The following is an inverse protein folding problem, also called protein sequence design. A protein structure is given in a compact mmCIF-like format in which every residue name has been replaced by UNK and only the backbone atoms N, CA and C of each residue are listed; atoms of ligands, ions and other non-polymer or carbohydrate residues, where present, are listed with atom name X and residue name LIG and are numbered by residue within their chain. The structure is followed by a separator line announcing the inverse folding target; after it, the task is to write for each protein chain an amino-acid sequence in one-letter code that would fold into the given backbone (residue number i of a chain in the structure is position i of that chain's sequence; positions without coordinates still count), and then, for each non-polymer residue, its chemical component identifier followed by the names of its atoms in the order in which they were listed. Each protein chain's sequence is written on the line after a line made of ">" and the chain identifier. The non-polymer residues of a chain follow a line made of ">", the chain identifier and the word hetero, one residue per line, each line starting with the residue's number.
data_IF_639901495154
#
_entry.id   IF_639901495154
#
_cell.length_a   1.000
_cell.length_b   1.000
_cell.length_c   1.000
_cell.angle_alpha   90.00
_cell.angle_beta   90.00
_cell.angle_gamma   90.00
#
_symmetry.space_group_name_H-M   'P 1'
#
loop_
_entity.id
_entity.type
_entity.pdbx_description
1 polymer ?
#
# COMPACT_ATOMS: atom_id res chain seq x y z
N UNK A 1 -2.92 15.77 -3.28
CA UNK A 1 -1.97 16.71 -3.70
C UNK A 1 -1.86 16.68 -4.71
N UNK A 2 -1.57 17.81 -5.25
CA UNK A 2 -1.65 18.40 -7.02
C UNK A 2 -0.13 18.18 -7.31
N UNK A 3 0.25 17.75 -8.93
CA UNK A 3 1.45 17.90 -9.09
C UNK A 3 2.30 19.28 -8.63
N UNK A 4 1.78 19.91 -8.87
CA UNK A 4 2.07 21.75 -8.76
C UNK A 4 2.62 21.56 -7.52
N UNK A 5 1.80 21.31 -6.31
CA UNK A 5 2.51 21.19 -4.93
C UNK A 5 3.93 20.55 -4.78
N UNK A 6 3.84 19.00 -5.75
CA UNK A 6 4.77 18.49 -5.52
C UNK A 6 6.15 18.89 -6.65
N UNK A 7 6.10 19.72 -7.23
CA UNK A 7 7.42 20.76 -8.08
C UNK A 7 7.47 21.63 -7.37
N UNK A 8 6.96 22.36 -6.56
CA UNK A 8 7.54 23.09 -5.84
C UNK A 8 8.06 22.74 -4.55
N UNK A 9 7.95 21.73 -4.05
CA UNK A 9 8.45 20.82 -2.73
C UNK A 9 9.92 20.31 -3.26
N UNK A 10 9.81 20.35 -4.25
CA UNK A 10 11.52 19.59 -4.86
C UNK A 10 12.03 20.95 -5.20
N UNK A 11 11.29 21.87 -6.07
CA UNK A 11 12.58 23.54 -6.02
C UNK A 11 13.17 24.05 -4.83
N UNK A 12 12.04 23.66 -3.76
CA UNK A 12 12.97 24.19 -2.34
C UNK A 12 13.54 23.06 -1.64
N UNK A 13 13.76 21.77 -2.53
CA UNK A 13 15.16 21.26 -1.21
C UNK A 13 13.93 20.36 -0.64
N UNK A 14 12.66 20.24 -0.80
CA UNK A 14 12.28 19.62 0.60
C UNK A 14 12.06 18.15 0.48
N UNK A 15 12.08 17.51 1.20
CA UNK A 15 12.02 15.67 1.28
C UNK A 15 10.85 15.58 0.69
N UNK A 16 10.78 14.19 -0.46
CA UNK A 16 9.33 13.99 -1.56
C UNK A 16 8.78 13.62 0.30
N UNK A 17 6.92 13.43 -0.05
CA UNK A 17 6.54 13.05 0.48
C UNK A 17 6.07 11.46 0.23
N UNK A 18 5.70 10.66 1.37
CA UNK A 18 5.04 9.25 0.92
C UNK A 18 4.34 9.03 -0.37
N UNK A 19 3.48 10.01 -0.50
CA UNK A 19 2.23 9.92 -2.06
C UNK A 19 3.65 10.22 -3.45
N UNK A 20 4.21 11.31 -3.06
CA UNK A 20 5.46 11.81 -3.63
C UNK A 20 6.18 10.62 -4.51
N UNK A 21 6.23 9.71 -3.63
CA UNK A 21 7.08 8.66 -3.92
C UNK A 21 6.65 7.27 -4.35
N UNK A 22 5.14 6.89 -4.02
CA UNK A 22 4.28 6.56 -4.50
C UNK A 22 4.66 6.78 -6.03
N UNK A 23 4.41 7.87 -6.53
CA UNK A 23 4.02 8.43 -8.18
C UNK A 23 5.33 8.57 -8.51
N UNK A 24 6.45 8.76 -8.16
CA UNK A 24 7.80 9.07 -8.63
C UNK A 24 8.06 7.15 -9.08
N UNK A 25 7.60 6.27 -8.21
CA UNK A 25 7.93 4.75 -8.40
C UNK A 25 7.04 4.63 -9.55
N UNK A 26 6.05 4.83 -9.47
CA UNK A 26 4.39 4.18 -10.67
C UNK A 26 5.22 4.49 -11.81
N UNK A 27 5.41 6.14 -11.68
CA UNK A 27 6.36 6.74 -13.27
C UNK A 27 7.57 5.70 -13.16
N UNK A 28 8.10 5.48 -13.20
CA UNK A 28 9.55 4.45 -13.03
C UNK A 28 9.30 3.45 -13.88
N UNK A 29 8.27 2.81 -12.86
CA UNK A 29 7.75 0.76 -13.23
C UNK A 29 7.09 0.72 -14.37
N UNK A 30 6.17 1.77 -14.53
CA UNK A 30 4.33 1.19 -15.29
C UNK A 30 4.87 1.17 -16.38
N UNK A 31 5.45 2.47 -17.05
CA UNK A 31 5.42 2.45 -18.66
C UNK A 31 5.38 1.15 -19.29
N UNK A 32 4.84 1.03 -20.68
CA UNK A 32 4.86 -0.63 -21.25
C UNK A 32 4.54 -1.96 -20.51
N UNK A 33 3.96 -1.44 -19.42
CA UNK A 33 3.63 -2.96 -18.52
C UNK A 33 2.52 -3.02 -18.06
N UNK A 34 2.10 -4.24 -17.59
CA UNK A 34 0.98 -4.07 -17.05
C UNK A 34 0.45 -3.92 -15.45
N UNK A 35 -0.34 -3.80 -15.17
CA UNK A 35 -0.35 -2.85 -13.51
C UNK A 35 -1.28 -3.17 -12.87
N UNK A 36 -0.99 -3.97 -11.49
CA UNK A 36 -2.34 -3.91 -10.70
C UNK A 36 -2.53 -3.34 -9.36
N UNK A 37 -3.00 -2.23 -9.03
CA UNK A 37 -3.12 -1.53 -7.81
C UNK A 37 -4.00 -2.28 -6.51
N UNK A 38 -3.74 -2.69 -5.88
CA UNK A 38 -3.81 -3.25 -4.71
C UNK A 38 -4.62 -2.52 -3.43
N UNK A 39 -5.85 -2.64 -2.76
CA UNK A 39 -6.73 -1.76 -1.80
C UNK A 39 -6.20 -0.39 -2.62
N UNK A 40 -6.99 -0.07 -3.57
CA UNK A 40 -6.82 1.04 -5.02
C UNK A 40 -7.94 2.09 -4.54
N UNK A 41 -9.09 1.14 -3.15
CA UNK A 41 -9.91 2.69 -2.87
C UNK A 41 -10.44 3.56 -2.08
N UNK A 42 -9.71 2.62 -0.55
CA UNK A 42 -9.79 3.82 0.51
C UNK A 42 -9.10 5.17 0.99
N UNK A 43 -10.19 6.48 0.55
CA UNK A 43 -9.45 7.92 0.76
C UNK A 43 -8.56 8.11 -1.00
N UNK A 44 -8.31 7.19 -1.47
CA UNK A 44 -7.45 7.35 -2.63
C UNK A 44 -8.26 7.35 -4.15
N UNK A 45 -9.47 6.43 -4.10
CA UNK A 45 -10.20 6.24 -5.30
C UNK A 45 -10.08 6.32 -6.70
N UNK A 46 -8.79 5.34 -6.28
CA UNK A 46 -8.00 4.68 -7.72
C UNK A 46 -6.92 5.84 -8.17
N UNK A 47 -6.53 6.04 -7.76
CA UNK A 47 -5.93 7.55 -7.66
C UNK A 47 -4.19 7.11 -8.39
N UNK A 48 -3.59 5.93 -7.47
CA UNK A 48 -2.46 5.55 -8.45
C UNK A 48 -2.60 4.26 -9.70
N UNK A 49 -3.82 3.62 -9.68
CA UNK A 49 -4.33 3.09 -10.52
C UNK A 49 -4.12 4.00 -11.74
N UNK A 50 -5.12 4.86 -11.65
CA UNK A 50 -5.27 6.12 -12.75
C UNK A 50 -3.54 6.60 -12.98
N UNK A 51 -2.50 6.72 -12.05
CA UNK A 51 -1.49 7.11 -12.45
C UNK A 51 -0.59 6.49 -13.23
N UNK A 52 -0.36 4.92 -13.15
CA UNK A 52 -0.13 4.23 -13.64
C UNK A 52 -0.39 4.27 -15.33
N UNK A 53 -1.94 4.71 -15.53
CA UNK A 53 -2.35 4.71 -16.81
C UNK A 53 -2.03 5.70 -17.81
N UNK A 54 -1.89 6.65 -16.49
CA UNK A 54 -1.05 8.00 -17.60
C UNK A 54 0.20 8.34 -17.35
N UNK A 55 0.75 7.07 -16.72
CA UNK A 55 2.33 6.85 -16.97
C UNK A 55 2.66 6.09 -17.95
N UNK A 56 1.43 5.04 -18.84
CA UNK A 56 1.78 4.69 -19.97
C UNK A 56 1.94 2.82 -19.33
N UNK A 57 1.40 2.65 -18.55
CA UNK A 57 1.35 1.23 -18.55
C UNK A 57 0.15 1.00 -19.37
N UNK A 58 0.46 -0.49 -20.07
CA UNK A 58 -0.56 -0.99 -21.25
C UNK A 58 -1.92 -1.65 -20.92
N UNK A 59 -1.93 -2.09 -19.57
CA UNK A 59 -3.20 -2.52 -18.96
C UNK A 59 -3.01 -1.90 -17.34
N UNK A 60 -3.91 -1.96 -16.81
CA UNK A 60 -4.30 -1.88 -15.66
C UNK A 60 -5.59 -2.19 -15.57
N UNK A 61 -5.34 -2.95 -13.35
CA UNK A 61 -6.72 -3.09 -13.17
C UNK A 61 -6.19 -2.54 -11.44
N UNK A 62 -7.38 -2.40 -10.90
CA UNK A 62 -7.71 -2.02 -9.63
C UNK A 62 -8.47 -3.35 -8.47
N UNK A 63 -7.85 -3.42 -7.48
CA UNK A 63 -8.68 -4.48 -6.72
C UNK A 63 -8.81 -4.06 -4.99
N UNK A 64 -10.12 -3.98 -4.61
CA UNK A 64 -10.43 -3.48 -3.40
C UNK A 64 -11.56 -4.35 -2.78
N UNK A 65 -11.66 -4.23 -1.33
CA UNK A 65 -13.00 -5.40 -0.92
C UNK A 65 -14.42 -4.06 -1.10
N UNK A 66 -13.56 -2.22 -1.01
CA UNK A 66 -15.05 -1.79 -1.14
C UNK A 66 -15.21 -1.56 -2.90
N UNK A 67 -16.42 -1.59 -2.82
CA UNK A 67 -17.07 -1.14 -4.16
C UNK A 67 -16.80 0.35 -4.82
N UNK A 68 -16.11 0.55 -6.28
CA UNK A 68 -15.92 1.43 -7.38
C UNK A 68 -16.67 2.53 -6.52
N UNK A 69 -15.72 3.81 -5.92
CA UNK A 69 -16.38 5.03 -5.43
C UNK A 69 -17.19 5.61 -6.79
N UNK A 70 -18.01 6.64 -6.50
CA UNK A 70 -18.05 7.82 -7.34
C UNK A 70 -17.60 8.78 -8.40
N UNK A 71 -15.84 8.99 -7.71
CA UNK A 71 -15.16 9.82 -7.94
C UNK A 71 -14.33 8.52 -9.04
N UNK A 72 -13.90 7.31 -8.78
CA UNK A 72 -13.48 6.72 -9.38
C UNK A 72 -14.01 6.12 -10.66
N UNK A 73 -15.51 5.87 -10.47
CA UNK A 73 -16.30 5.78 -12.10
C UNK A 73 -16.19 6.90 -12.69
N UNK A 74 -16.48 8.29 -12.09
CA UNK A 74 -16.29 8.87 -13.40
C UNK A 74 -14.95 9.36 -13.78
N UNK A 75 -14.06 8.90 -12.98
CA UNK A 75 -12.63 9.53 -13.61
C UNK A 75 -12.67 8.26 -14.79
N UNK A 76 -12.84 7.03 -14.35
CA UNK A 76 -12.89 5.94 -15.06
C UNK A 76 -13.55 5.72 -16.43
N UNK A 77 -14.79 6.19 -16.34
CA UNK A 77 -15.64 6.98 -17.77
C UNK A 77 -14.29 8.16 -18.56
N UNK A 78 -14.60 8.89 -17.93
CA UNK A 78 -13.59 9.64 -18.86
C UNK A 78 -12.23 9.46 -19.03
N UNK A 79 -11.37 8.30 -18.61
CA UNK A 79 -10.69 7.88 -19.45
C UNK A 79 -10.60 7.08 -20.34
N UNK A 80 -11.87 6.60 -20.77
CA UNK A 80 -12.66 5.39 -21.80
C UNK A 80 -12.52 3.87 -21.57
N UNK A 81 -12.47 3.85 -19.77
CA UNK A 81 -12.74 2.61 -19.29
C UNK A 81 -11.17 2.23 -19.10
N UNK A 82 -9.98 2.89 -19.17
CA UNK A 82 -8.74 2.74 -19.25
C UNK A 82 -8.44 1.33 -17.99
N UNK A 83 -9.13 1.41 -16.74
CA UNK A 83 -8.94 0.92 -15.58
C UNK A 83 -9.99 -0.51 -14.84
N UNK A 84 -9.76 -1.89 -15.26
CA UNK A 84 -10.32 -2.68 -15.00
C UNK A 84 -10.51 -2.51 -13.54
N UNK A 85 -11.39 -3.01 -12.84
CA UNK A 85 -11.72 -2.73 -11.80
C UNK A 85 -12.29 -4.50 -10.88
N UNK A 86 -11.49 -4.96 -9.93
CA UNK A 86 -12.24 -6.45 -9.26
C UNK A 86 -12.62 -5.73 -7.79
N UNK A 87 -13.48 -6.22 -7.27
CA UNK A 87 -14.17 -6.10 -6.33
C UNK A 87 -13.90 -7.52 -5.39
N UNK A 88 -13.28 -7.40 -4.41
CA UNK A 88 -12.88 -8.40 -3.99
C UNK A 88 -12.07 -8.56 -2.77
N UNK A 89 -11.66 -9.42 -1.88
CA UNK A 89 -10.45 -9.94 -0.98
C UNK A 89 -9.30 -10.52 -1.82
N UNK A 90 -8.22 -9.60 -2.15
CA UNK A 90 -6.59 -9.98 -2.04
C UNK A 90 -6.68 -11.57 -1.50
N UNK A 91 -7.10 -11.80 -0.50
CA UNK A 91 -5.99 -12.75 0.11
C UNK A 91 -7.56 -14.44 0.05
N UNK A 92 -8.37 -13.76 -0.66
CA UNK A 92 -9.23 -14.96 -1.49
C UNK A 92 -8.51 -15.55 -2.74
N UNK A 93 -8.49 -16.84 -3.09
CA UNK A 93 -7.77 -17.34 -4.13
C UNK A 93 -9.07 -17.07 -5.53
N UNK A 94 -10.25 -16.96 -5.07
CA UNK A 94 -11.02 -16.33 -6.38
C UNK A 94 -10.92 -14.99 -6.92
N UNK A 95 -10.81 -14.12 -5.80
CA UNK A 95 -10.01 -12.67 -6.20
C UNK A 95 -9.21 -12.99 -6.83
N UNK A 96 -7.92 -13.44 -6.13
CA UNK A 96 -6.51 -13.51 -6.85
C UNK A 96 -6.36 -13.95 -8.70
N UNK A 97 -7.32 -15.20 -8.70
CA UNK A 97 -7.59 -15.71 -10.14
C UNK A 97 -8.14 -14.89 -10.73
N UNK A 98 -9.35 -14.10 -10.28
CA UNK A 98 -9.79 -12.98 -11.35
C UNK A 98 -8.87 -11.65 -11.41
N UNK A 99 -7.97 -11.54 -10.72
CA UNK A 99 -6.98 -10.17 -10.66
C UNK A 99 -6.39 -10.36 -11.73
N UNK A 100 -5.70 -11.82 -11.79
CA UNK A 100 -4.75 -12.22 -12.60
C UNK A 100 -3.39 -11.91 -12.28
N UNK A 101 -2.18 -11.60 -13.15
CA UNK A 101 -0.82 -11.40 -12.95
C UNK A 101 -0.68 -10.35 -13.82
N UNK A 102 0.82 -9.56 -13.32
CA UNK A 102 0.66 -8.23 -13.81
C UNK A 102 2.36 -8.29 -13.87
N UNK A 103 2.87 -7.44 -14.67
CA UNK A 103 4.66 -6.94 -14.78
C UNK A 103 4.61 -6.57 -13.34
N UNK A 104 3.55 -5.45 -12.86
CA UNK A 104 3.90 -4.46 -11.64
C UNK A 104 2.65 -4.20 -11.05
N UNK A 105 3.26 -4.95 -9.43
CA UNK A 105 1.77 -4.79 -8.31
C UNK A 105 2.48 -3.73 -7.63
N UNK A 106 1.75 -2.90 -7.31
CA UNK A 106 1.44 -1.62 -6.23
C UNK A 106 0.23 -1.86 -5.04
N UNK A 107 1.19 -2.17 -4.13
CA UNK A 107 0.27 -2.04 -2.55
C UNK A 107 0.50 -1.46 -1.63
N UNK A 108 -0.53 -0.54 -1.22
CA UNK A 108 -0.10 0.68 -0.70
C UNK A 108 -1.18 1.08 0.87
N UNK A 109 -0.49 0.76 2.14
CA UNK A 109 -1.65 1.26 3.21
C UNK A 109 -2.66 -0.09 3.79
N UNK A 110 -1.97 -1.56 2.68
CA UNK A 110 -3.00 -2.76 3.36
C UNK A 110 -2.58 -3.58 4.51
N UNK A 111 -1.12 -3.98 4.48
CA UNK A 111 -0.61 -4.82 5.11
C UNK A 111 -0.80 -4.77 7.02
N UNK A 112 -0.91 -3.32 7.39
CA UNK A 112 -1.47 -3.44 8.83
C UNK A 112 -3.07 -3.85 9.13
N UNK A 113 -3.53 -3.25 8.22
CA UNK A 113 -5.48 -3.81 8.25
C UNK A 113 -5.64 -4.92 8.12
N UNK A 114 -4.78 -6.12 7.46
CA UNK A 114 -4.87 -7.74 7.33
C UNK A 114 -4.93 -8.32 8.53
N UNK A 115 -5.84 -9.26 8.93
CA UNK A 115 -5.34 -10.62 9.72
C UNK A 115 -4.03 -10.63 9.80
N UNK A 116 -3.90 -11.59 8.70
CA UNK A 116 -2.31 -12.14 7.83
C UNK A 116 -1.79 -11.63 6.89
N UNK A 117 -0.89 -10.76 7.46
CA UNK A 117 0.32 -10.48 6.54
C UNK A 117 0.81 -10.84 5.31
N UNK A 118 1.57 -12.11 5.95
CA UNK A 118 2.41 -13.07 5.39
C UNK A 118 1.38 -13.40 4.03
N UNK A 119 -0.20 -14.06 4.42
CA UNK A 119 -0.76 -14.52 3.43
C UNK A 119 -1.00 -13.42 1.90
N UNK A 120 -1.66 -12.53 2.92
CA UNK A 120 -1.57 -11.04 1.35
C UNK A 120 0.13 -11.63 0.91
N UNK A 121 1.17 -11.51 1.15
CA UNK A 121 2.40 -10.91 0.55
C UNK A 121 2.45 -12.35 -0.65
N UNK A 122 2.27 -13.34 0.11
CA UNK A 122 2.42 -14.52 -0.80
C UNK A 122 1.58 -14.34 -1.87
N UNK A 123 -0.06 -13.84 -1.63
CA UNK A 123 -1.07 -13.71 -2.63
C UNK A 123 -0.66 -12.54 -4.11
N UNK A 124 0.47 -11.35 -3.12
CA UNK A 124 1.14 -11.07 -4.13
C UNK A 124 1.83 -11.05 -4.87
N UNK A 125 2.92 -11.95 -3.94
CA UNK A 125 4.00 -12.64 -5.21
C UNK A 125 3.28 -13.70 -6.30
N UNK A 126 1.87 -14.11 -6.11
CA UNK A 126 1.64 -14.85 -7.27
C UNK A 126 0.99 -13.91 -8.35
N UNK A 127 0.33 -13.10 -7.99
CA UNK A 127 -0.27 -12.06 -9.00
C UNK A 127 1.08 -11.27 -9.52
N UNK A 128 2.28 -10.92 -9.11
CA UNK A 128 3.68 -10.36 -9.52
C UNK A 128 4.49 -10.98 -10.05
N UNK A 129 4.27 -10.71 -11.54
CA UNK A 129 5.16 -11.13 -12.71
C UNK A 129 7.15 -10.37 -12.68
N UNK A 130 6.97 -9.27 -12.30
CA UNK A 130 8.46 -8.43 -11.87
C UNK A 130 8.76 -7.50 -10.83
N UNK A 131 7.94 -6.96 -10.36
CA UNK A 131 8.26 -5.72 -9.68
C UNK A 131 6.64 -5.48 -8.60
N UNK A 132 7.63 -5.76 -7.15
CA UNK A 132 6.46 -4.73 -6.55
C UNK A 132 6.69 -4.10 -5.58
N UNK A 133 5.91 -2.57 -5.79
CA UNK A 133 5.83 -1.36 -5.03
C UNK A 133 4.98 -1.66 -3.73
N UNK A 134 5.53 -1.86 -2.53
CA UNK A 134 5.48 -1.75 -1.52
C UNK A 134 5.35 -0.80 -0.41
N UNK A 135 3.97 -0.27 -0.13
CA UNK A 135 4.01 0.95 0.80
C UNK A 135 3.33 0.33 2.19
N UNK A 136 4.03 0.23 3.25
CA UNK A 136 3.46 0.17 5.05
C UNK A 136 3.49 1.00 5.77
N UNK A 137 2.24 1.36 6.58
CA UNK A 137 2.73 2.37 7.33
C UNK A 137 3.43 1.28 8.87
N UNK A 138 4.45 2.18 9.40
CA UNK A 138 5.38 1.40 11.01
C UNK A 138 5.49 2.19 11.80
N UNK A 139 5.73 1.38 12.52
CA UNK A 139 5.92 1.63 14.20
C UNK A 139 7.75 1.82 13.99
N UNK A 140 8.00 2.30 15.28
CA UNK A 140 9.86 2.72 15.12
C UNK A 140 10.37 1.20 15.38
N UNK A 141 11.57 0.87 14.86
CA UNK A 141 12.38 -0.24 15.15
C UNK A 141 12.42 -0.64 16.88
N UNK A 142 12.34 -2.14 16.98
CA UNK A 142 12.55 -2.05 18.56
C UNK A 142 13.75 -2.79 18.78
N UNK A 143 14.07 -2.41 20.04
CA UNK A 143 15.13 -3.33 20.84
C UNK A 143 15.53 -5.08 20.14
N UNK A 144 14.53 -5.38 20.36
CA UNK A 144 14.25 -6.68 19.32
C UNK A 144 13.95 -6.51 18.03
N UNK A 145 14.66 -6.82 16.68
CA UNK A 145 14.54 -6.31 15.53
C UNK A 145 13.27 -7.47 15.12
N UNK A 146 12.72 -7.37 13.83
CA UNK A 146 11.65 -7.92 13.33
C UNK A 146 10.33 -7.50 14.09
N UNK A 147 10.33 -6.79 14.67
CA UNK A 147 9.15 -7.06 16.11
C UNK A 147 7.92 -6.66 14.96
N UNK A 148 6.90 -7.23 15.83
CA UNK A 148 5.69 -7.21 14.92
C UNK A 148 4.57 -7.35 15.93
N UNK A 149 4.18 -6.10 15.98
CA UNK A 149 2.64 -6.54 17.40
C UNK A 149 1.40 -6.54 16.88
N UNK A 150 0.71 -7.45 17.65
CA UNK A 150 -0.80 -7.50 17.20
C UNK A 150 -1.16 -6.71 18.02
N UNK A 151 -2.31 -5.53 17.36
CA UNK A 151 -2.81 -4.26 18.36
C UNK A 151 -4.06 -4.57 18.67
N UNK A 152 -5.45 -5.64 18.35
CA UNK A 152 -6.73 -5.61 18.57
C UNK A 152 -6.11 -5.91 20.10
N UNK A 153 -7.31 -4.94 21.00
CA UNK A 153 -7.03 -5.31 22.47
C UNK A 153 -6.21 -4.67 23.04
N UNK A 154 -5.31 -4.18 22.27
CA UNK A 154 -4.22 -3.91 23.25
C UNK A 154 -4.44 -2.03 24.11
N UNK A 155 -4.58 -2.30 25.16
CA UNK A 155 -4.69 -0.62 25.89
C UNK A 155 -3.75 0.56 25.29
N UNK A 156 -4.78 2.00 25.31
CA UNK A 156 -4.51 3.20 24.61
C UNK A 156 -3.19 3.32 25.29
N UNK A 157 -2.31 3.26 26.49
CA UNK A 157 -1.17 3.34 26.88
C UNK A 157 0.24 2.83 25.88
N UNK A 158 -0.31 0.98 25.89
CA UNK A 158 0.58 0.33 24.99
C UNK A 158 0.80 0.50 23.65
N UNK A 159 -0.23 0.98 22.93
CA UNK A 159 -0.66 1.87 21.49
C UNK A 159 -0.09 2.82 21.68
N UNK A 160 0.12 3.95 22.43
CA UNK A 160 0.70 5.31 22.60
C UNK A 160 2.29 5.09 22.46
N UNK A 161 2.85 4.17 23.13
CA UNK A 161 4.33 3.86 23.36
C UNK A 161 4.34 3.26 22.06
N UNK A 162 4.42 2.70 20.79
CA UNK A 162 4.92 2.55 19.99
C UNK A 162 4.58 3.12 18.69
N UNK A 163 4.35 4.66 19.38
CA UNK A 163 4.05 5.60 18.32
C UNK A 163 5.32 6.10 18.29
N UNK A 164 5.86 7.04 17.00
CA UNK A 164 6.70 8.01 17.54
C UNK A 164 6.70 9.55 18.09
N UNK A 165 7.09 10.03 19.08
CA UNK A 165 6.86 10.84 19.44
C UNK A 165 6.75 12.18 18.69
N UNK A 166 5.53 12.20 18.23
CA UNK A 166 5.61 13.95 17.53
C UNK A 166 3.61 13.82 17.43
N UNK A 167 3.11 14.81 18.10
CA UNK A 167 1.34 15.34 17.82
C UNK A 167 1.48 15.25 16.88
N UNK A 168 1.66 14.96 15.36
CA UNK A 168 0.84 15.86 14.26
C UNK A 168 0.59 14.70 13.68
N UNK A 169 0.21 13.32 14.07
CA UNK A 169 -0.32 12.10 13.14
C UNK A 169 -0.91 11.47 13.89
N UNK A 170 -2.07 11.41 13.61
CA UNK A 170 -2.90 10.39 14.04
C UNK A 170 -2.75 8.85 13.10
N UNK A 171 -1.97 8.53 13.31
CA UNK A 171 -2.07 6.99 12.66
C UNK A 171 -3.64 6.18 13.62
N UNK A 172 -4.01 5.64 12.90
CA UNK A 172 -4.94 4.59 13.35
C UNK A 172 -4.69 3.65 14.44
N UNK A 173 -2.89 3.59 14.99
CA UNK A 173 -2.79 3.03 16.36
C UNK A 173 -3.94 3.67 17.84
N UNK A 174 -4.36 5.01 17.41
CA UNK A 174 -5.23 5.26 18.32
C UNK A 174 -6.66 5.26 18.87
N UNK A 175 -7.11 4.42 17.51
CA UNK A 175 -8.15 3.57 17.42
C UNK A 175 -8.37 2.23 17.98
N UNK A 176 -9.26 2.35 18.47
CA UNK A 176 -9.65 1.06 19.75
C UNK A 176 -9.88 0.07 18.25
N UNK A 177 -10.02 -0.99 18.68
CA UNK A 177 -10.59 -2.65 17.43
C UNK A 177 -11.83 -2.61 18.09
N UNK A 178 -12.72 -2.70 16.95
CA UNK A 178 -13.90 -2.78 16.73
C UNK A 178 -13.90 -4.08 15.37
N UNK A 179 -14.73 -5.15 16.28
CA UNK A 179 -14.40 -6.63 15.54
C UNK A 179 -15.21 -6.15 14.19
N UNK A 180 -16.86 -5.72 13.97
CA UNK A 180 -17.18 -5.52 13.33
C UNK A 180 -16.85 -4.71 11.43
N UNK A 181 -15.62 -3.85 12.04
CA UNK A 181 -14.85 -2.88 11.29
C UNK A 181 -14.31 -3.83 10.02
N UNK A 182 -14.44 -5.00 10.69
CA UNK A 182 -12.81 -5.83 9.59
C UNK A 182 -11.88 -5.24 9.26
N UNK A 183 -11.67 -5.33 8.29
CA UNK A 183 -10.08 -4.46 7.66
C UNK A 183 -10.38 -2.98 7.79
N UNK A 184 -10.85 -1.96 8.34
CA UNK A 184 -10.94 -1.19 8.70
C UNK A 184 -10.19 -0.34 10.17
N UNK A 185 -10.03 -1.45 10.58
CA UNK A 185 -9.16 -1.95 11.98
C UNK A 185 -7.83 -1.94 11.71
N UNK A 186 -7.01 -1.33 12.73
CA UNK A 186 -5.86 -1.67 12.32
C UNK A 186 -5.57 -3.40 13.75
N UNK A 187 -4.59 -4.04 13.06
CA UNK A 187 -4.20 -5.21 13.21
C UNK A 187 -2.82 -5.11 13.82
N UNK A 188 -1.94 -5.09 12.88
CA UNK A 188 -0.56 -4.42 13.37
C UNK A 188 0.01 -3.41 13.08
N UNK A 189 1.12 -3.61 14.73
CA UNK A 189 2.27 -2.37 14.27
C UNK A 189 3.32 -3.12 13.90
N UNK A 190 3.95 -2.95 12.81
CA UNK A 190 5.38 -3.25 11.65
C UNK A 190 6.21 -2.33 12.21
N UNK A 191 6.82 -3.39 12.12
CA UNK A 191 8.59 -2.49 12.33
C UNK A 191 9.16 -2.30 10.76
N UNK A 192 9.71 -1.18 10.27
CA UNK A 192 10.47 -2.03 9.11
C UNK A 192 11.38 -3.13 8.62
N UNK A 193 12.00 -3.34 9.67
CA UNK A 193 12.56 -4.41 9.34
C UNK A 193 11.66 -5.27 9.49
N UNK A 194 10.70 -5.88 10.31
CA UNK A 194 9.62 -6.92 9.98
C UNK A 194 8.92 -6.92 8.95
N UNK A 195 8.19 -5.91 8.22
CA UNK A 195 8.34 -5.85 6.88
C UNK A 195 9.05 -6.48 5.55
N UNK A 196 10.05 -6.08 5.82
CA UNK A 196 10.96 -6.49 4.68
C UNK A 196 11.40 -8.14 5.09
N UNK A 197 11.47 -8.24 6.63
CA UNK A 197 11.45 -10.28 7.03
C UNK A 197 10.36 -10.78 6.13
N UNK A 198 9.09 -10.08 6.41
CA UNK A 198 8.00 -11.05 5.67
C UNK A 198 7.95 -11.29 4.46
N UNK A 199 8.51 -10.03 3.79
CA UNK A 199 8.52 -9.74 1.89
C UNK A 199 9.57 -10.93 1.65
N UNK A 200 10.93 -11.32 2.14
CA UNK A 200 11.67 -12.53 1.71
C UNK A 200 11.18 -13.81 2.27
N UNK A 201 10.03 -13.96 3.91
CA UNK A 201 9.81 -15.25 3.79
C UNK A 201 8.19 -15.52 2.64
N UNK A 202 8.24 -14.52 1.93
CA UNK A 202 7.03 -14.52 1.04
C UNK A 202 8.17 -14.83 -0.61
N UNK A 203 8.84 -14.93 -0.67
CA UNK A 203 9.65 -15.17 -1.76
C UNK A 203 10.31 -13.90 -2.80
N UNK A 204 10.08 -12.56 -2.10
CA UNK A 204 10.59 -11.56 -2.56
C UNK A 204 12.04 -11.20 -2.35
N UNK A 205 12.74 -10.59 -3.02
CA UNK A 205 14.13 -9.51 -2.73
C UNK A 205 13.77 -8.34 -2.66
N UNK A 206 13.92 -7.80 -1.73
CA UNK A 206 14.03 -5.90 -1.47
C UNK A 206 15.43 -5.06 -2.41
N UNK A 207 14.81 -4.58 -3.39
CA UNK A 207 16.00 -3.99 -4.41
C UNK A 207 16.02 -2.71 -3.45
N UNK A 208 15.20 -2.13 -3.69
CA UNK A 208 14.67 -0.39 -2.70
C UNK A 208 14.86 -0.17 -1.57
N UNK A 209 14.81 0.83 -0.95
CA UNK A 209 14.55 0.83 0.35
C UNK A 209 14.29 2.31 0.50
N UNK A 210 13.31 3.06 1.11
CA UNK A 210 12.27 4.32 1.21
C UNK A 210 12.02 4.53 2.68
N UNK A 211 12.53 5.26 3.46
CA UNK A 211 12.32 5.18 5.25
C UNK A 211 11.85 6.48 4.93
N UNK A 212 10.72 6.20 5.43
CA UNK A 212 9.89 8.11 6.16
C UNK A 212 9.87 7.72 7.65
N UNK A 213 9.59 8.60 8.49
CA UNK A 213 9.38 8.56 9.85
C UNK A 213 8.50 7.32 10.64
N UNK A 214 7.21 6.54 9.78
CA UNK A 214 5.91 6.07 9.89
C UNK A 214 5.94 5.50 8.96
N UNK A 215 6.98 5.36 8.00
CA UNK A 215 6.17 4.17 6.42
C UNK A 215 7.32 3.68 6.01
N UNK A 216 7.47 2.74 5.78
CA UNK A 216 8.20 2.48 4.54
C UNK A 216 7.56 2.16 3.23
N UNK A 217 8.76 2.40 1.84
CA UNK A 217 8.40 2.22 0.63
C UNK A 217 9.67 1.20 0.05
N UNK A 218 8.95 0.28 -0.49
CA UNK A 218 9.83 -0.67 -0.84
C UNK A 218 9.89 -1.10 -2.25
N UNK A 219 10.89 -1.38 -2.94
CA UNK A 219 10.85 -1.77 -4.77
C UNK A 219 11.51 -3.15 -4.27
N UNK A 220 10.43 -4.68 -4.61
CA UNK A 220 10.72 -5.60 -4.93
C UNK A 220 10.66 -6.28 -5.48
N UNK A 221 11.53 -8.13 -6.77
CA UNK A 221 11.34 -8.76 -7.69
C UNK A 221 11.02 -9.90 -6.76
#
# INVERSE_FOLDING_TARGET
>A
MSAAASRIRRLLGLRPTVPDRYRALIARHAPGRTFIDVGCMWAVHGAYAFHALESGATAVTGVDLMAPSPEFVTRNLASGGGVRFVQGDINDPATSAAVGTADVVFCAGVLYHVPNPLLTLEQLRRICGETLLLGSATIPEQRQPQTAVFLPYLDARRRRALTYRSADVKIGLDTEFVRDQGYANWFWGLTPSAVEAMLRAAGFEVRERYLHRRSVCLVCV
#
